data_IF_192640399580
#
_entry.id   IF_192640399580
#
_cell.length_a   1.000
_cell.length_b   1.000
_cell.length_c   1.000
_cell.angle_alpha   90.00
_cell.angle_beta   90.00
_cell.angle_gamma   90.00
#
_symmetry.space_group_name_H-M   'P 1'
#
loop_
_entity.id
_entity.type
_entity.pdbx_description
1 polymer ?
#
# COMPACT_ATOMS: atom_id res chain seq x y z
N UNK A 1 -9.95 -6.11 4.68
CA UNK A 1 -8.29 -6.31 5.20
C UNK A 1 -8.43 -4.87 6.19
N UNK A 2 -8.23 -5.07 7.71
CA UNK A 2 -7.83 -4.24 8.30
C UNK A 2 -6.41 -3.43 8.08
N UNK A 3 -6.60 -2.06 8.82
CA UNK A 3 -5.28 -1.74 8.80
C UNK A 3 -5.22 -0.40 9.92
N UNK A 4 -4.34 -0.76 10.64
CA UNK A 4 -4.57 0.76 11.85
C UNK A 4 -3.67 1.57 11.73
N UNK A 5 -3.91 2.38 12.84
CA UNK A 5 -3.49 3.87 13.14
C UNK A 5 -1.85 3.97 12.49
N UNK A 6 -1.22 2.83 13.42
CA UNK A 6 0.21 2.95 13.22
C UNK A 6 0.72 2.42 12.14
N UNK A 7 0.29 1.26 11.29
CA UNK A 7 0.78 0.90 10.21
C UNK A 7 0.55 1.95 8.92
N UNK A 8 -0.25 2.78 9.05
CA UNK A 8 -0.28 4.21 8.47
C UNK A 8 0.39 5.18 8.66
N UNK A 9 1.14 5.72 9.62
CA UNK A 9 2.19 6.01 10.10
C UNK A 9 3.22 5.69 9.91
N UNK A 10 3.90 4.52 9.71
CA UNK A 10 4.62 3.19 9.27
C UNK A 10 5.07 3.76 7.87
N UNK A 11 3.85 3.36 7.22
CA UNK A 11 3.83 3.51 5.78
C UNK A 11 4.28 5.30 5.34
N UNK A 12 3.52 5.88 5.70
CA UNK A 12 3.73 7.79 5.82
C UNK A 12 5.62 7.70 5.69
N UNK A 13 6.20 7.36 7.02
CA UNK A 13 7.38 7.45 7.16
C UNK A 13 8.30 6.74 6.33
N UNK A 14 7.80 5.82 5.55
CA UNK A 14 8.74 4.98 4.44
C UNK A 14 8.36 5.61 3.57
N UNK A 15 7.52 6.36 2.96
CA UNK A 15 7.17 7.52 1.77
C UNK A 15 7.55 8.96 2.30
N UNK A 16 8.46 9.11 3.31
CA UNK A 16 9.19 10.22 3.60
C UNK A 16 10.62 10.18 3.73
N UNK A 17 11.06 8.94 3.81
CA UNK A 17 12.57 8.43 3.79
C UNK A 17 12.76 8.17 2.44
N UNK A 18 12.03 7.14 1.87
CA UNK A 18 12.22 6.15 0.62
C UNK A 18 11.73 6.72 -0.92
N UNK A 19 12.34 6.92 -1.58
CA UNK A 19 12.32 7.24 -3.13
C UNK A 19 11.47 6.15 -3.63
N UNK A 20 10.33 5.88 -4.59
CA UNK A 20 10.13 5.30 -4.92
C UNK A 20 11.04 4.68 -6.19
N UNK A 21 11.65 4.09 -6.71
CA UNK A 21 13.02 3.14 -7.66
C UNK A 21 12.72 1.81 -8.34
N UNK A 22 12.91 1.33 -8.83
CA UNK A 22 13.31 -0.07 -9.91
C UNK A 22 14.54 -0.81 -9.12
N UNK A 23 15.05 -0.56 -7.54
CA UNK A 23 16.25 -1.50 -7.42
C UNK A 23 15.79 -1.40 -6.01
N UNK A 24 16.35 -2.30 -5.00
CA UNK A 24 16.47 -2.89 -3.34
C UNK A 24 17.48 -1.64 -2.92
N UNK A 25 18.30 -0.46 -3.43
CA UNK A 25 19.00 -0.23 -3.26
C UNK A 25 18.74 1.44 -2.41
N UNK A 26 18.07 1.78 -0.94
CA UNK A 26 17.66 2.79 -0.48
C UNK A 26 15.96 3.48 -0.91
N UNK A 27 15.78 2.34 -2.21
CA UNK A 27 14.52 2.88 -2.80
C UNK A 27 12.92 1.70 -2.35
N UNK A 28 12.04 2.20 -2.46
CA UNK A 28 10.81 1.02 -2.51
C UNK A 28 10.67 0.79 -3.88
N UNK A 29 11.18 -0.11 -3.70
CA UNK A 29 11.03 -1.36 -5.36
C UNK A 29 9.88 -1.18 -5.78
N UNK A 30 9.28 -0.15 -6.47
CA UNK A 30 8.02 0.39 -6.80
C UNK A 30 7.94 -1.03 -8.21
N UNK A 31 9.00 -1.04 -9.10
CA UNK A 31 8.71 -2.26 -10.12
C UNK A 31 8.30 -3.89 -9.80
N UNK A 32 9.17 -3.81 -8.63
CA UNK A 32 8.35 -5.16 -7.99
C UNK A 32 7.38 -5.41 -7.61
N UNK A 33 6.74 -4.40 -6.98
CA UNK A 33 5.13 -4.36 -6.19
C UNK A 33 4.48 -4.41 -7.44
N UNK A 34 4.55 -3.40 -8.24
CA UNK A 34 3.56 -3.39 -9.69
C UNK A 34 3.65 -4.94 -10.40
N UNK A 35 4.64 -5.68 -10.54
CA UNK A 35 4.98 -6.84 -11.34
C UNK A 35 4.22 -7.69 -10.09
N UNK A 36 3.77 -7.58 -8.95
CA UNK A 36 3.25 -8.67 -8.24
C UNK A 36 1.53 -7.87 -8.45
N UNK A 37 1.52 -7.08 -8.21
CA UNK A 37 0.34 -6.26 -8.35
C UNK A 37 -0.95 -6.79 -9.53
N UNK A 38 0.10 -6.63 -10.71
CA UNK A 38 -0.37 -6.91 -12.42
C UNK A 38 -0.74 -8.37 -12.35
N UNK A 39 -0.21 -9.64 -11.54
CA UNK A 39 -0.11 -11.14 -11.35
C UNK A 39 -1.57 -11.27 -10.62
N UNK A 40 -1.80 -10.86 -9.35
CA UNK A 40 -2.95 -10.81 -8.54
C UNK A 40 -3.77 -9.70 -8.17
N UNK A 41 -5.48 -9.82 -8.02
CA UNK A 41 -5.83 -8.68 -8.30
C UNK A 41 -6.03 -8.92 -6.69
N UNK A 42 -6.13 -9.33 -5.69
CA UNK A 42 -6.47 -9.27 -4.20
C UNK A 42 -4.84 -8.27 -3.96
N UNK A 43 -4.16 -8.84 -4.13
CA UNK A 43 -2.72 -7.58 -3.64
C UNK A 43 -2.80 -6.25 -4.26
N UNK A 44 -3.42 -6.06 -5.56
CA UNK A 44 -3.87 -5.25 -6.35
C UNK A 44 -4.51 -4.09 -5.14
N UNK A 45 -5.69 -4.98 -4.98
CA UNK A 45 -6.87 -4.25 -4.18
C UNK A 45 -6.48 -3.91 -3.10
N UNK A 46 -5.58 -4.73 -2.05
CA UNK A 46 -5.86 -4.52 -0.73
C UNK A 46 -4.32 -3.32 -0.80
N UNK A 47 -3.37 -2.96 -1.48
CA UNK A 47 -2.49 -2.30 -1.65
C UNK A 47 -2.93 -0.84 -2.19
N UNK A 48 -3.57 -1.24 -3.19
CA UNK A 48 -4.29 0.55 -3.71
C UNK A 48 -5.25 1.27 -2.99
N UNK A 49 -5.86 0.44 -2.09
CA UNK A 49 -6.97 1.24 -1.45
C UNK A 49 -6.25 1.41 0.17
N UNK A 50 -5.59 0.63 0.88
CA UNK A 50 -4.37 0.95 2.01
C UNK A 50 -3.40 2.50 1.13
N UNK A 51 -3.13 2.64 0.46
CA UNK A 51 -2.24 3.38 -0.07
C UNK A 51 -3.38 5.07 -0.20
N UNK A 52 -4.73 4.91 -0.44
CA UNK A 52 -5.34 5.74 -0.74
C UNK A 52 -6.16 6.24 0.97
N UNK A 53 -6.09 5.34 1.70
CA UNK A 53 -6.02 5.49 3.26
C UNK A 53 -4.83 6.35 3.55
N UNK A 54 -3.58 6.01 3.32
CA UNK A 54 -2.11 6.73 3.61
C UNK A 54 -2.42 7.93 3.38
N UNK A 55 -2.72 8.42 2.37
CA UNK A 55 -2.97 9.79 1.80
C UNK A 55 -3.75 10.53 2.58
N UNK A 56 -5.22 9.93 2.37
CA UNK A 56 -5.92 10.59 3.50
C UNK A 56 -5.50 11.07 5.01
N UNK A 57 -4.84 9.92 5.56
CA UNK A 57 -4.08 10.25 7.02
C UNK A 57 -3.17 11.21 6.78
N UNK A 58 -2.26 11.08 5.83
CA UNK A 58 -1.16 12.01 5.61
C UNK A 58 -1.96 13.93 5.24
N UNK A 59 -2.67 13.73 4.64
CA UNK A 59 -3.72 15.06 4.90
C UNK A 59 -4.47 15.69 5.59
N UNK A 60 -4.48 14.84 6.81
CA UNK A 60 -4.86 15.42 8.44
C UNK A 60 -4.25 14.87 9.48
N UNK A 61 -2.69 14.37 9.09
CA UNK A 61 -1.94 14.27 9.91
C UNK A 61 -1.10 15.44 10.96
N UNK A 62 -1.34 16.31 11.75
CA UNK A 62 -1.19 17.79 12.46
C UNK A 62 0.26 17.42 12.62
N UNK A 63 1.01 16.60 12.67
CA UNK A 63 2.47 16.68 12.96
C UNK A 63 3.26 16.67 11.73
N UNK A 64 2.79 16.17 10.35
CA UNK A 64 3.16 16.57 9.23
C UNK A 64 3.25 17.96 8.79
N UNK A 65 4.06 18.83 8.00
CA UNK A 65 4.37 20.07 7.80
C UNK A 65 3.39 20.01 5.93
N UNK A 66 2.95 21.29 5.43
CA UNK A 66 2.58 21.30 4.24
C UNK A 66 3.66 20.56 3.44
N UNK A 67 4.47 20.35 2.81
CA UNK A 67 5.69 19.92 2.06
C UNK A 67 5.85 18.75 2.77
N UNK A 68 5.86 17.92 3.36
CA UNK A 68 5.73 16.89 4.04
C UNK A 68 4.59 16.10 3.45
N UNK A 69 3.57 16.17 3.71
CA UNK A 69 2.07 16.11 3.35
C UNK A 69 2.13 15.87 1.65
N UNK A 70 2.37 16.74 0.73
CA UNK A 70 2.75 16.95 -0.44
C UNK A 70 3.64 15.71 -0.80
N UNK A 71 4.44 15.41 -0.22
CA UNK A 71 5.49 14.92 -1.05
C UNK A 71 4.72 13.29 -0.81
N UNK A 72 3.96 12.89 0.43
CA UNK A 72 3.77 11.63 0.75
C UNK A 72 2.61 11.56 -0.51
N UNK A 73 1.60 12.76 -0.31
CA UNK A 73 0.78 12.49 -2.06
C UNK A 73 0.88 12.34 -3.25
N UNK A 74 2.25 12.86 -3.54
CA UNK A 74 3.24 13.01 -4.86
C UNK A 74 3.60 11.32 -5.19
N UNK A 75 3.89 10.87 -3.80
CA UNK A 75 4.81 9.12 -3.76
C UNK A 75 3.63 8.66 -3.84
N UNK A 76 2.39 8.64 -3.01
CA UNK A 76 1.41 7.90 -3.36
C UNK A 76 0.77 7.55 -4.53
N UNK A 77 0.78 9.08 -4.95
CA UNK A 77 0.01 8.99 -6.88
C UNK A 77 1.32 8.11 -7.91
N UNK A 78 2.14 8.39 -7.63
CA UNK A 78 3.39 8.07 -8.36
C UNK A 78 3.17 6.14 -8.50
N UNK A 79 3.03 6.00 -7.18
CA UNK A 79 3.21 4.46 -7.27
C UNK A 79 1.89 3.68 -7.74
N UNK A 80 0.40 4.51 -7.65
CA UNK A 80 -0.82 3.82 -8.17
C UNK A 80 -0.53 4.00 -9.87
N UNK A 81 -0.19 5.04 -10.33
CA UNK A 81 0.05 5.02 -11.56
C UNK A 81 1.34 3.92 -12.00
N UNK A 82 2.63 3.66 -11.53
CA UNK A 82 3.26 2.42 -12.11
C UNK A 82 2.80 1.26 -12.15
N UNK A 83 1.70 1.58 -10.70
CA UNK A 83 1.13 0.10 -10.94
C UNK A 83 -0.04 -0.58 -11.54
N UNK A 84 -0.63 0.62 -11.86
CA UNK A 84 -1.92 0.69 -13.05
C UNK A 84 -1.30 0.48 -14.49
N UNK A 85 -0.29 1.02 -14.83
CA UNK A 85 0.85 1.01 -15.89
C UNK A 85 1.50 -0.27 -16.57
N UNK A 86 1.40 -1.46 -15.58
CA UNK A 86 1.75 -2.69 -15.70
C UNK A 86 0.34 -3.63 -16.37
N UNK A 87 1.23 -3.89 -17.24
CA UNK A 87 0.07 -5.32 -17.80
C UNK A 87 -0.81 -6.38 -17.41
N UNK A 88 -1.85 -6.09 -17.00
CA UNK A 88 -2.37 -7.37 -16.02
C UNK A 88 -2.51 -8.75 -16.42
N UNK A 89 -2.14 -9.83 -15.89
CA UNK A 89 -2.93 -10.98 -16.11
C UNK A 89 -3.83 -11.44 -16.48
N UNK A 90 -4.15 -12.65 -17.26
CA UNK A 90 -5.48 -13.10 -17.67
C UNK A 90 -6.47 -13.04 -16.22
N UNK A 91 -5.46 -14.17 -15.21
CA UNK A 91 -5.98 -14.49 -13.79
C UNK A 91 -6.68 -13.17 -13.50
N UNK A 92 -6.11 -12.12 -13.05
CA UNK A 92 -6.18 -10.96 -12.75
C UNK A 92 -7.29 -10.39 -13.36
N UNK A 93 -7.66 -10.09 -14.69
CA UNK A 93 -8.74 -9.78 -15.11
C UNK A 93 -9.92 -9.89 -15.21
N UNK A 94 -9.83 -11.77 -15.15
CA UNK A 94 -10.80 -12.67 -14.38
C UNK A 94 -11.19 -12.50 -12.84
N UNK A 95 -10.41 -12.00 -12.68
CA UNK A 95 -10.63 -11.51 -11.16
C UNK A 95 -11.20 -10.58 -10.64
N UNK A 96 -10.89 -9.49 -11.58
CA UNK A 96 -11.27 -7.89 -11.47
C UNK A 96 -12.73 -8.19 -11.92
N UNK A 97 -13.15 -8.44 -12.96
CA UNK A 97 -14.89 -8.75 -12.86
C UNK A 97 -15.57 -9.51 -11.55
N UNK A 98 -15.05 -10.43 -11.15
CA UNK A 98 -15.22 -10.56 -9.53
C UNK A 98 -15.70 -9.33 -8.93
N UNK A 99 -14.65 -8.88 -8.96
CA UNK A 99 -14.67 -7.47 -8.07
C UNK A 99 -14.42 -7.90 -6.46
N UNK A 100 -14.80 -6.61 -5.56
CA UNK A 100 -15.26 -6.79 -4.37
C UNK A 100 -16.22 -8.08 -3.64
N UNK A 101 -17.03 -8.36 -4.38
CA UNK A 101 -17.99 -9.03 -4.29
C UNK A 101 -17.99 -10.66 -3.65
N UNK A 102 -16.58 -11.00 -3.98
CA UNK A 102 -16.05 -12.10 -2.91
C UNK A 102 -15.03 -12.13 -2.52
N UNK A 103 -15.18 -12.31 -0.97
CA UNK A 103 -13.94 -11.86 -0.21
C UNK A 103 -12.27 -12.73 -0.89
N UNK A 104 -11.52 -11.60 -0.52
CA UNK A 104 -10.16 -11.70 -1.01
C UNK A 104 -8.99 -11.98 0.06
N UNK A 105 -9.15 -11.72 1.20
CA UNK A 105 -8.26 -11.96 2.24
C UNK A 105 -9.12 -13.06 3.09
N UNK A 106 -7.80 -13.44 3.79
CA UNK A 106 -8.10 -13.93 4.80
C UNK A 106 -8.36 -13.40 6.53
N UNK A 107 -9.58 -13.71 7.50
CA UNK A 107 -9.16 -13.16 8.64
C UNK A 107 -8.34 -13.18 9.38
N UNK A 108 -6.62 -12.22 9.91
CA UNK A 108 -5.72 -12.89 10.59
C UNK A 108 -6.42 -11.72 11.96
N UNK A 109 -6.83 -12.76 13.21
CA UNK A 109 -6.52 -11.63 14.09
C UNK A 109 -5.53 -10.98 14.68
N UNK A 110 -5.64 -10.03 15.73
CA UNK A 110 -4.85 -9.47 16.50
C UNK A 110 -3.50 -10.29 17.62
N UNK A 111 -2.06 -10.54 16.64
CA UNK A 111 -1.06 -10.59 17.62
C UNK A 111 -1.05 -10.01 18.79
N UNK A 112 -1.96 -10.39 19.44
CA UNK A 112 -1.74 -9.38 20.93
C UNK A 112 -0.40 -10.14 21.31
N UNK A 113 0.24 -9.15 21.57
CA UNK A 113 1.99 -9.15 22.21
C UNK A 113 1.33 -10.62 23.30
N UNK A 114 2.33 -11.52 23.43
CA UNK A 114 2.39 -12.72 24.54
C UNK A 114 2.70 -11.67 25.64
N UNK A 115 2.36 -12.04 26.85
CA UNK A 115 2.52 -11.11 28.00
C UNK A 115 3.90 -11.71 28.41
N UNK A 116 4.68 -10.89 28.71
CA UNK A 116 6.60 -10.61 29.26
C UNK A 116 6.53 -11.36 30.14
N UNK A 117 5.76 -12.28 30.96
CA UNK A 117 6.19 -12.62 32.50
C UNK A 117 5.64 -14.38 31.76
N UNK A 118 6.19 -15.17 31.92
CA UNK A 118 6.70 -16.06 32.17
C UNK A 118 7.58 -16.69 33.19
#
# INVERSE_FOLDING_TARGET
VEINEKDLIDAITLLLEFPLGDSDAETINIGRIAGICAKDWGWWRTLTMNLDKVRQMAEHYEQLDEDETRRVSDQVQAALDRIEAEKKSMSWKLRAKVGDRKKWYRDVGELIAMPEDA
#
